data_IF_828721886794
#
_entry.id   IF_828721886794
#
_cell.length_a   1.000
_cell.length_b   1.000
_cell.length_c   1.000
_cell.angle_alpha   90.00
_cell.angle_beta   90.00
_cell.angle_gamma   90.00
#
_symmetry.space_group_name_H-M   'P 1'
#
loop_
_entity.id
_entity.type
_entity.pdbx_description
1 polymer ?
#
# COMPACT_ATOMS: atom_id res chain seq x y z
N UNK A 1 7.45 76.44 31.77
CA UNK A 1 7.18 75.58 32.96
C UNK A 1 6.06 74.70 32.81
N UNK A 2 6.46 73.53 33.71
CA UNK A 2 5.95 71.88 34.06
C UNK A 2 5.57 71.65 32.98
N UNK A 3 6.74 70.27 32.44
CA UNK A 3 6.33 68.84 33.19
C UNK A 3 5.08 68.04 33.33
N UNK A 4 4.82 66.91 32.38
CA UNK A 4 4.79 65.92 33.11
C UNK A 4 4.30 64.68 32.27
N UNK A 5 4.55 63.61 31.59
CA UNK A 5 4.04 62.16 31.79
C UNK A 5 2.93 62.13 30.44
N UNK A 6 3.53 60.64 29.98
CA UNK A 6 2.51 59.54 29.78
C UNK A 6 2.93 58.88 28.55
N UNK A 7 2.88 57.82 28.70
CA UNK A 7 3.23 56.24 27.47
C UNK A 7 1.94 56.00 27.34
N UNK A 8 1.30 55.35 26.31
CA UNK A 8 0.18 54.76 26.17
C UNK A 8 0.69 54.10 24.60
N UNK A 9 0.76 52.90 24.47
CA UNK A 9 1.16 51.73 23.37
C UNK A 9 -0.08 52.05 22.46
N UNK A 10 -0.17 52.03 20.98
CA UNK A 10 -1.43 51.10 20.62
C UNK A 10 -0.73 50.96 19.06
N UNK A 11 -0.40 49.48 19.28
CA UNK A 11 0.15 48.33 18.09
C UNK A 11 -0.39 48.76 16.58
N UNK A 12 0.80 48.96 15.76
CA UNK A 12 0.94 49.12 14.38
C UNK A 12 1.08 47.45 14.30
N UNK A 13 0.05 46.94 13.27
CA UNK A 13 -0.26 45.80 12.78
C UNK A 13 0.30 45.84 11.70
N UNK A 14 1.72 45.47 11.53
CA UNK A 14 2.92 45.11 10.53
C UNK A 14 2.32 43.29 10.39
N UNK A 15 1.37 43.05 9.13
CA UNK A 15 1.27 41.89 8.83
C UNK A 15 2.59 41.59 8.03
N UNK A 16 3.32 41.02 8.87
CA UNK A 16 4.30 40.19 8.70
C UNK A 16 4.06 38.42 7.68
N UNK A 17 4.45 39.00 6.26
CA UNK A 17 4.13 37.67 5.20
C UNK A 17 5.46 37.74 5.92
N UNK A 18 5.59 36.07 6.77
CA UNK A 18 5.96 34.91 7.09
C UNK A 18 5.42 34.21 5.56
N UNK A 19 6.96 34.35 4.72
CA UNK A 19 6.81 33.25 3.15
C UNK A 19 6.74 31.77 4.37
N UNK A 20 5.77 31.07 4.28
CA UNK A 20 5.84 29.84 4.56
C UNK A 20 7.02 29.12 3.73
N UNK A 21 8.67 29.16 3.50
CA UNK A 21 9.12 28.24 2.88
C UNK A 21 9.13 27.02 3.41
N UNK A 22 7.97 26.46 2.55
CA UNK A 22 8.24 24.81 3.03
C UNK A 22 9.18 24.81 2.14
N UNK A 23 9.95 22.93 2.33
CA UNK A 23 10.92 22.47 1.77
C UNK A 23 11.26 22.59 0.36
N UNK A 24 12.00 23.33 0.17
CA UNK A 24 12.37 23.63 -1.60
C UNK A 24 11.83 22.15 -2.47
N UNK A 25 11.25 21.80 -3.33
CA UNK A 25 10.71 20.86 -3.96
C UNK A 25 11.64 20.27 -4.28
N UNK A 26 12.59 19.19 -4.11
CA UNK A 26 13.31 18.22 -4.40
C UNK A 26 12.96 18.36 -6.10
N UNK A 27 13.60 18.71 -6.55
CA UNK A 27 13.46 18.99 -8.06
C UNK A 27 14.08 17.39 -8.82
N UNK A 28 13.44 17.02 -8.47
CA UNK A 28 13.72 15.40 -9.37
C UNK A 28 14.25 15.95 -11.03
N UNK A 29 15.48 14.93 -11.14
CA UNK A 29 16.08 14.75 -11.92
C UNK A 29 15.17 14.93 -12.95
N UNK A 30 15.58 14.88 -14.51
CA UNK A 30 15.25 14.58 -15.91
C UNK A 30 14.73 12.63 -16.00
N UNK A 31 14.26 12.18 -16.66
CA UNK A 31 14.25 10.72 -16.39
C UNK A 31 14.77 9.88 -17.42
N UNK A 32 15.52 10.84 -18.58
CA UNK A 32 16.84 10.66 -19.55
C UNK A 32 18.17 10.82 -18.76
N UNK A 33 17.93 11.71 -17.84
CA UNK A 33 19.40 11.74 -17.39
C UNK A 33 19.31 10.34 -16.10
N UNK A 34 18.48 9.46 -15.63
CA UNK A 34 19.10 8.75 -15.14
C UNK A 34 19.40 7.47 -15.54
N UNK A 35 20.43 6.97 -14.57
CA UNK A 35 20.97 5.98 -15.48
C UNK A 35 21.18 4.24 -14.48
N UNK A 36 20.49 3.70 -15.19
CA UNK A 36 19.68 1.83 -14.55
C UNK A 36 20.80 0.95 -15.32
N UNK A 37 21.00 -0.12 -14.23
CA UNK A 37 21.87 -1.18 -14.97
C UNK A 37 20.76 -2.73 -14.71
N UNK A 38 20.45 -2.92 -15.62
CA UNK A 38 19.78 -4.03 -15.75
C UNK A 38 20.65 -5.28 -16.03
N UNK A 39 20.03 -6.31 -15.05
CA UNK A 39 21.57 -7.65 -14.77
C UNK A 39 20.34 -8.86 -15.09
N UNK A 40 20.82 -9.11 -16.37
CA UNK A 40 20.07 -10.07 -16.80
C UNK A 40 20.81 -11.16 -17.83
N UNK A 41 21.32 -12.58 -17.75
CA UNK A 41 21.92 -13.34 -18.63
C UNK A 41 20.97 -13.79 -19.47
N UNK A 42 19.10 -13.89 -19.72
CA UNK A 42 18.18 -14.25 -20.21
C UNK A 42 17.48 -13.13 -20.05
N UNK A 43 16.34 -13.39 -21.54
CA UNK A 43 15.10 -12.60 -21.02
C UNK A 43 14.45 -13.54 -20.45
N UNK A 44 13.65 -12.90 -18.92
CA UNK A 44 12.36 -13.87 -18.27
C UNK A 44 11.81 -13.99 -18.66
N UNK A 45 11.09 -15.29 -18.49
CA UNK A 45 10.00 -15.83 -19.31
C UNK A 45 9.67 -15.72 -20.73
N UNK A 46 10.67 -15.64 -21.33
CA UNK A 46 10.85 -14.99 -23.04
C UNK A 46 9.94 -13.71 -22.88
N UNK A 47 10.60 -13.02 -22.38
CA UNK A 47 9.54 -11.38 -22.72
C UNK A 47 11.15 -10.39 -22.22
N UNK A 48 11.24 -8.88 -23.15
CA UNK A 48 11.90 -8.14 -22.49
C UNK A 48 11.58 -7.10 -21.90
N UNK A 49 10.04 -7.27 -20.72
CA UNK A 49 9.35 -6.39 -20.14
C UNK A 49 10.19 -5.25 -19.61
N UNK A 50 10.92 -5.54 -18.83
CA UNK A 50 11.54 -4.53 -18.12
C UNK A 50 12.03 -3.87 -19.29
N UNK A 51 13.51 -4.19 -19.73
CA UNK A 51 13.73 -2.80 -20.98
C UNK A 51 12.78 -2.10 -21.91
N UNK A 52 11.74 -3.03 -22.18
CA UNK A 52 10.70 -1.90 -23.40
C UNK A 52 9.77 -1.13 -22.20
N UNK A 53 9.80 -1.15 -20.84
CA UNK A 53 8.92 -0.48 -19.61
C UNK A 53 10.15 0.87 -19.60
N UNK A 54 11.01 0.20 -19.43
CA UNK A 54 12.28 1.47 -19.57
C UNK A 54 12.20 2.65 -20.46
N UNK A 55 12.37 2.25 -21.84
CA UNK A 55 12.38 2.52 -23.24
C UNK A 55 10.84 3.37 -23.03
N UNK A 56 9.70 2.68 -22.52
CA UNK A 56 8.15 4.12 -22.70
C UNK A 56 8.73 4.67 -21.10
N UNK A 57 9.77 4.92 -20.74
CA UNK A 57 9.66 5.86 -19.31
C UNK A 57 11.02 6.81 -20.48
N UNK A 58 11.32 6.83 -21.07
CA UNK A 58 12.89 7.45 -21.34
C UNK A 58 13.85 7.03 -20.42
N UNK A 59 14.07 6.28 -19.75
CA UNK A 59 15.24 6.46 -18.76
C UNK A 59 16.22 5.45 -19.53
N UNK A 60 17.35 6.16 -19.33
CA UNK A 60 18.41 5.54 -19.89
C UNK A 60 18.94 4.09 -19.38
N UNK A 61 19.47 3.05 -19.94
CA UNK A 61 19.74 1.85 -19.45
C UNK A 61 20.97 1.07 -20.11
N UNK A 62 21.48 0.17 -19.56
CA UNK A 62 22.78 -0.75 -20.22
C UNK A 62 22.09 -2.21 -19.50
N UNK A 63 22.08 -2.92 -20.35
CA UNK A 63 22.23 -4.64 -19.85
C UNK A 63 23.32 -5.06 -19.81
N UNK A 64 23.73 -6.17 -19.04
CA UNK A 64 24.74 -6.50 -18.52
C UNK A 64 24.94 -7.91 -17.83
N UNK A 65 25.49 -8.78 -18.42
CA UNK A 65 25.59 -10.21 -17.59
C UNK A 65 25.84 -10.65 -16.28
N UNK A 66 25.28 -11.25 -15.61
CA UNK A 66 26.51 -12.05 -14.13
C UNK A 66 27.66 -11.96 -14.30
N UNK A 67 28.28 -12.82 -15.38
CA UNK A 67 29.64 -13.12 -15.31
C UNK A 67 30.49 -11.41 -15.73
N UNK A 68 30.17 -10.58 -16.37
CA UNK A 68 30.61 -9.22 -16.64
C UNK A 68 30.48 -7.86 -15.48
N UNK A 69 29.18 -8.30 -15.00
CA UNK A 69 29.69 -8.08 -13.40
C UNK A 69 30.43 -8.11 -12.39
N UNK A 70 31.12 -9.44 -12.38
CA UNK A 70 32.25 -9.72 -11.83
C UNK A 70 33.05 -9.09 -11.88
N UNK A 71 33.88 -8.38 -13.18
CA UNK A 71 34.77 -7.62 -13.34
C UNK A 71 34.07 -6.27 -13.51
N UNK A 72 33.35 -5.70 -12.75
CA UNK A 72 33.19 -4.75 -12.49
C UNK A 72 33.38 -3.96 -11.06
N UNK A 73 33.95 -3.17 -11.09
CA UNK A 73 34.28 -2.63 -9.40
C UNK A 73 32.56 -1.93 -8.59
N UNK A 74 32.63 -1.63 -7.44
CA UNK A 74 31.71 -1.15 -6.45
C UNK A 74 31.58 0.49 -6.82
N UNK A 75 32.90 0.67 -6.74
CA UNK A 75 32.74 2.59 -7.66
C UNK A 75 32.63 2.65 -8.58
N UNK A 76 33.01 1.73 -9.80
CA UNK A 76 32.50 2.62 -11.13
C UNK A 76 30.50 2.13 -11.08
N UNK A 77 30.45 1.15 -10.17
CA UNK A 77 29.13 0.99 -10.37
C UNK A 77 28.00 1.91 -9.64
N UNK A 78 28.74 2.48 -8.76
CA UNK A 78 28.20 3.85 -7.51
C UNK A 78 28.53 5.04 -8.29
N UNK A 79 29.17 5.24 -9.43
CA UNK A 79 29.61 6.35 -10.14
C UNK A 79 28.32 6.29 -11.04
N UNK A 80 28.17 5.38 -11.91
CA UNK A 80 27.69 5.24 -13.26
C UNK A 80 25.99 5.12 -13.39
N UNK A 81 25.58 3.87 -12.25
CA UNK A 81 24.40 3.93 -12.30
C UNK A 81 23.32 4.50 -10.74
N UNK A 82 22.37 4.97 -11.28
CA UNK A 82 21.44 5.40 -10.07
C UNK A 82 20.66 4.29 -9.43
N UNK A 83 20.42 3.31 -10.19
CA UNK A 83 19.76 2.18 -9.59
C UNK A 83 20.14 1.21 -10.66
N UNK A 84 20.20 -0.21 -9.89
CA UNK A 84 20.43 -1.94 -10.71
C UNK A 84 18.84 -2.38 -10.33
N UNK A 85 18.70 -3.13 -11.21
CA UNK A 85 17.70 -4.05 -11.41
C UNK A 85 17.87 -5.54 -11.95
N UNK A 86 17.76 -6.19 -11.18
CA UNK A 86 18.05 -7.61 -11.15
C UNK A 86 16.74 -8.23 -11.56
N UNK A 87 16.59 -9.20 -12.99
CA UNK A 87 15.52 -9.21 -13.50
C UNK A 87 15.54 -10.89 -13.27
N UNK A 88 14.09 -11.74 -12.86
CA UNK A 88 13.74 -12.80 -12.61
C UNK A 88 14.31 -13.44 -13.30
N UNK A 89 13.45 -15.26 -13.11
CA UNK A 89 13.98 -16.13 -14.16
C UNK A 89 14.96 -16.33 -14.64
N UNK A 90 15.71 -16.25 -13.82
CA UNK A 90 17.07 -17.21 -14.92
C UNK A 90 17.89 -18.50 -14.75
N UNK A 91 19.00 -19.03 -15.29
CA UNK A 91 19.63 -19.68 -15.32
C UNK A 91 20.31 -19.72 -14.10
N UNK A 92 20.98 -21.22 -13.42
CA UNK A 92 21.20 -21.33 -12.24
C UNK A 92 22.67 -20.40 -12.26
N UNK A 93 23.31 -20.71 -12.97
CA UNK A 93 24.31 -20.03 -13.40
C UNK A 93 24.67 -18.28 -13.24
N UNK A 94 23.40 -17.71 -13.62
CA UNK A 94 23.28 -16.28 -13.16
C UNK A 94 22.97 -16.44 -11.61
N UNK A 95 22.22 -16.78 -11.02
CA UNK A 95 21.94 -16.88 -9.50
C UNK A 95 23.04 -17.56 -8.49
N UNK A 96 23.97 -18.37 -9.03
CA UNK A 96 25.70 -18.60 -8.37
C UNK A 96 26.59 -17.32 -8.91
N UNK A 97 26.70 -16.93 -9.73
CA UNK A 97 27.07 -15.55 -10.04
C UNK A 97 27.12 -14.46 -9.40
N UNK A 98 25.51 -14.10 -9.17
CA UNK A 98 25.63 -13.17 -8.72
C UNK A 98 25.27 -13.21 -6.99
N UNK A 99 24.89 -14.52 -6.45
CA UNK A 99 25.37 -14.48 -4.98
C UNK A 99 26.87 -14.28 -4.48
N UNK A 100 27.77 -14.74 -4.92
CA UNK A 100 28.95 -14.14 -5.44
C UNK A 100 29.30 -12.58 -4.73
N UNK A 101 28.19 -11.96 -5.43
CA UNK A 101 28.60 -10.73 -5.70
C UNK A 101 27.27 -9.94 -4.44
N UNK A 102 26.83 -10.56 -3.85
CA UNK A 102 26.04 -9.88 -2.83
C UNK A 102 26.50 -8.70 -1.99
N UNK A 103 27.54 -8.75 -1.46
CA UNK A 103 28.20 -7.84 -0.71
C UNK A 103 28.65 -6.92 -1.45
N UNK A 104 29.28 -6.92 -2.86
CA UNK A 104 29.46 -5.67 -3.30
C UNK A 104 28.17 -4.87 -4.14
N UNK A 105 26.94 -5.64 -4.10
CA UNK A 105 25.67 -5.03 -4.55
C UNK A 105 25.08 -3.87 -2.99
N UNK A 106 25.39 -5.18 -1.95
CA UNK A 106 25.09 -4.43 -0.50
C UNK A 106 26.02 -3.03 -0.55
N UNK A 107 27.09 -2.94 -0.19
CA UNK A 107 28.31 -1.35 -0.59
C UNK A 107 27.69 -0.58 -2.09
N UNK A 108 27.32 -0.94 -2.77
CA UNK A 108 26.48 -0.28 -3.60
C UNK A 108 25.09 0.47 -3.76
N UNK A 109 24.04 -0.58 -2.30
CA UNK A 109 23.13 0.55 -1.65
C UNK A 109 23.57 1.03 -0.68
N UNK A 110 24.86 0.73 0.24
CA UNK A 110 25.08 1.58 1.32
C UNK A 110 25.43 2.87 1.07
N UNK A 111 26.17 2.91 -0.19
CA UNK A 111 26.96 4.28 -1.04
C UNK A 111 25.78 5.50 -1.41
N UNK A 112 24.44 4.79 -1.05
CA UNK A 112 23.26 5.84 -1.30
C UNK A 112 22.60 5.30 -2.85
N UNK A 113 22.81 3.94 -2.90
CA UNK A 113 21.75 3.71 -5.05
C UNK A 113 21.25 2.58 -4.36
N UNK A 114 20.45 2.17 -5.39
CA UNK A 114 19.43 2.11 -5.48
C UNK A 114 19.11 0.65 -6.25
N UNK A 115 19.15 -0.69 -5.33
CA UNK A 115 18.89 -1.88 -5.66
C UNK A 115 17.50 -2.63 -5.78
N UNK A 116 16.82 -2.91 -6.87
CA UNK A 116 15.40 -3.51 -7.23
C UNK A 116 15.84 -5.15 -7.63
N UNK A 117 15.25 -5.74 -6.78
CA UNK A 117 15.81 -7.54 -6.91
C UNK A 117 14.31 -7.79 -7.48
N UNK A 118 13.99 -8.29 -8.60
CA UNK A 118 12.98 -9.36 -9.18
C UNK A 118 13.79 -10.79 -8.82
N UNK A 119 12.95 -11.47 -7.36
CA UNK A 119 13.01 -12.74 -6.96
C UNK A 119 12.74 -13.88 -7.41
N UNK A 120 11.05 -13.80 -7.99
CA UNK A 120 10.45 -14.50 -8.89
C UNK A 120 11.44 -15.43 -9.37
N UNK A 121 11.71 -16.89 -8.96
CA UNK A 121 12.54 -17.70 -9.60
C UNK A 121 11.26 -18.90 -9.53
N UNK A 122 11.98 -20.61 -9.78
CA UNK A 122 10.99 -21.26 -9.92
C UNK A 122 10.27 -21.22 -11.33
N UNK A 123 10.60 -20.54 -12.08
CA UNK A 123 10.16 -20.22 -13.51
C UNK A 123 10.85 -21.64 -14.49
N UNK A 124 10.74 -21.43 -15.85
CA UNK A 124 11.34 -21.89 -17.19
C UNK A 124 12.65 -21.52 -17.37
N UNK A 125 13.85 -20.78 -16.53
CA UNK A 125 14.65 -20.36 -16.36
C UNK A 125 15.66 -21.60 -15.76
N UNK A 126 14.94 -22.14 -14.64
CA UNK A 126 15.47 -23.02 -13.77
C UNK A 126 16.22 -22.53 -12.69
N UNK A 127 16.28 -21.46 -12.56
CA UNK A 127 17.31 -21.41 -11.80
C UNK A 127 16.70 -20.88 -10.08
N UNK A 128 17.54 -21.26 -8.98
CA UNK A 128 17.02 -20.55 -7.80
C UNK A 128 17.78 -19.83 -6.74
N UNK A 129 17.43 -19.00 -6.28
CA UNK A 129 18.31 -17.93 -5.22
C UNK A 129 18.59 -19.24 -3.77
N UNK A 130 20.05 -19.54 -4.05
CA UNK A 130 20.33 -20.12 -3.02
C UNK A 130 20.70 -19.41 -1.92
N UNK A 131 21.09 -17.86 -1.85
CA UNK A 131 22.29 -17.44 -1.34
C UNK A 131 21.02 -16.13 -0.59
N UNK A 132 21.19 -15.43 0.54
CA UNK A 132 20.35 -14.64 0.87
C UNK A 132 20.38 -13.34 0.47
N UNK A 133 19.22 -12.87 0.06
CA UNK A 133 19.67 -11.26 -0.56
C UNK A 133 20.17 -10.70 0.89
N UNK A 134 20.15 -8.74 0.26
CA UNK A 134 20.47 -8.03 1.31
C UNK A 134 20.04 -8.00 2.38
N UNK A 135 20.43 -8.04 3.33
CA UNK A 135 20.20 -7.94 5.08
C UNK A 135 19.65 -9.12 5.59
N UNK A 136 19.90 -10.63 4.90
CA UNK A 136 19.87 -11.84 5.14
C UNK A 136 18.25 -11.86 4.64
N UNK A 137 17.50 -10.98 4.23
CA UNK A 137 15.98 -11.57 3.57
C UNK A 137 16.33 -12.70 2.48
N UNK A 138 15.07 -13.59 2.76
CA UNK A 138 14.96 -15.11 2.01
C UNK A 138 13.79 -14.83 1.22
N UNK A 139 14.15 -15.35 -0.09
CA UNK A 139 12.65 -15.40 -0.83
C UNK A 139 11.78 -17.25 -0.22
N UNK A 140 10.98 -17.37 -0.16
CA UNK A 140 10.07 -18.33 0.35
C UNK A 140 9.26 -18.92 -0.88
N UNK A 141 8.95 -20.02 -1.41
CA UNK A 141 8.37 -20.53 -2.64
C UNK A 141 7.22 -20.55 -1.87
N UNK A 142 6.24 -20.06 -2.94
CA UNK A 142 4.94 -19.83 -2.74
C UNK A 142 4.02 -19.18 -3.70
N UNK A 143 3.53 -20.20 -4.31
CA UNK A 143 2.27 -19.65 -6.29
C UNK A 143 0.92 -18.70 -5.51
N UNK A 144 1.14 -17.60 -5.96
CA UNK A 144 -0.38 -17.00 -6.08
C UNK A 144 -0.94 -16.47 -7.52
N UNK A 145 -2.08 -16.55 -7.33
CA UNK A 145 -2.47 -15.91 -8.91
C UNK A 145 -3.27 -14.41 -8.12
N UNK A 146 -2.79 -14.18 -7.33
CA UNK A 146 -3.39 -12.69 -6.49
C UNK A 146 -2.55 -12.25 -5.34
N UNK A 147 -2.52 -11.11 -6.22
CA UNK A 147 -1.19 -10.10 -4.68
C UNK A 147 -2.05 -8.90 -4.80
N UNK A 148 -2.20 -8.43 -3.40
CA UNK A 148 -2.82 -7.31 -2.81
C UNK A 148 -1.62 -6.36 -2.10
N UNK A 149 -2.11 -4.78 -3.38
CA UNK A 149 -1.21 -3.90 -2.99
C UNK A 149 -1.56 -2.97 -1.97
N UNK A 150 -1.10 -2.97 -0.31
CA UNK A 150 -1.52 -2.81 0.59
C UNK A 150 -1.46 -1.29 0.66
N UNK A 151 -0.54 -0.13 -0.16
CA UNK A 151 -0.86 1.59 -0.09
C UNK A 151 -2.03 1.87 -0.98
N UNK A 152 -2.20 1.39 -1.74
CA UNK A 152 -3.18 1.55 -2.86
C UNK A 152 -4.62 0.41 -2.45
N UNK A 153 -4.82 -0.32 -2.07
CA UNK A 153 -5.95 -1.17 -1.86
C UNK A 153 -6.56 -1.85 -2.61
N UNK A 154 -5.75 -2.43 -3.35
CA UNK A 154 -5.81 -2.99 -4.95
C UNK A 154 -5.53 -4.03 -5.12
N UNK A 155 -6.08 -5.22 -6.18
CA UNK A 155 -5.56 -6.32 -6.21
C UNK A 155 -5.20 -6.62 -7.81
N UNK A 156 -3.78 -7.11 -7.73
CA UNK A 156 -2.94 -7.62 -9.22
C UNK A 156 -3.29 -9.26 -9.59
N UNK A 157 -3.98 -9.20 -10.51
CA UNK A 157 -3.93 -10.71 -11.00
C UNK A 157 -3.63 -11.07 -12.28
N UNK A 158 -2.96 -12.00 -11.63
CA UNK A 158 -2.32 -13.18 -12.90
C UNK A 158 -2.29 -14.50 -12.88
N UNK A 159 -1.97 -15.28 -13.37
CA UNK A 159 -1.92 -17.01 -13.67
C UNK A 159 -0.91 -17.03 -12.30
N UNK A 160 -0.15 -16.29 -12.73
CA UNK A 160 1.17 -16.33 -11.43
C UNK A 160 1.72 -14.80 -11.01
N UNK A 161 0.82 -14.00 -10.89
CA UNK A 161 0.91 -13.14 -9.57
C UNK A 161 2.34 -12.82 -9.15
N UNK A 162 2.88 -14.32 -8.33
CA UNK A 162 4.11 -14.07 -7.25
C UNK A 162 4.48 -15.81 -7.29
N UNK A 163 5.45 -15.74 -7.34
CA UNK A 163 6.76 -17.44 -7.28
C UNK A 163 6.89 -17.54 -5.51
N UNK A 164 6.93 -16.73 -5.05
CA UNK A 164 7.13 -16.22 -3.20
C UNK A 164 6.82 -15.12 -2.73
N UNK A 165 7.00 -15.51 -1.53
CA UNK A 165 7.12 -13.93 -0.41
C UNK A 165 8.22 -14.69 0.14
N UNK A 166 8.26 -12.96 0.99
CA UNK A 166 9.91 -13.05 1.35
C UNK A 166 9.88 -13.25 3.25
N UNK A 167 10.79 -13.75 3.89
CA UNK A 167 11.25 -14.15 5.24
C UNK A 167 12.27 -13.14 5.89
N UNK A 168 12.45 -12.92 7.01
CA UNK A 168 13.51 -12.40 7.80
C UNK A 168 13.44 -10.81 6.97
N UNK A 169 12.58 -10.25 6.55
CA UNK A 169 12.43 -8.69 6.17
C UNK A 169 12.64 -7.98 7.43
N UNK A 170 13.94 -7.21 7.31
CA UNK A 170 14.23 -6.27 8.47
C UNK A 170 12.93 -4.94 9.30
N UNK A 171 13.01 -5.18 10.17
CA UNK A 171 12.46 -4.30 11.00
C UNK A 171 11.94 -3.04 10.41
N UNK A 172 12.38 -2.27 9.93
CA UNK A 172 12.25 -1.16 8.85
C UNK A 172 11.95 -1.48 7.25
N UNK A 173 11.49 -2.52 7.00
CA UNK A 173 10.85 -2.97 5.73
C UNK A 173 9.12 -1.97 5.83
N UNK A 174 8.55 -1.63 4.58
CA UNK A 174 8.07 -1.07 3.93
C UNK A 174 6.97 -2.54 3.11
N UNK A 175 6.12 -3.00 3.37
CA UNK A 175 5.02 -3.87 2.99
C UNK A 175 4.53 -3.17 1.76
N UNK A 176 5.08 -3.70 0.21
CA UNK A 176 4.09 -2.46 -0.94
C UNK A 176 2.91 -3.67 -1.01
N UNK A 177 3.19 -4.91 -1.74
CA UNK A 177 2.36 -6.23 -1.36
C UNK A 177 2.75 -7.68 -1.04
N UNK A 178 1.16 -7.88 -0.70
CA UNK A 178 1.03 -9.14 -0.40
C UNK A 178 0.63 -10.21 -1.27
N UNK A 179 1.08 -11.71 -0.37
CA UNK A 179 0.26 -12.69 -1.26
C UNK A 179 -1.50 -12.71 -0.98
N UNK A 180 -2.61 -12.96 -1.71
CA UNK A 180 -3.88 -13.03 -2.04
C UNK A 180 -4.30 -14.41 -2.06
N UNK A 181 -4.05 -15.49 -1.81
CA UNK A 181 -4.37 -16.76 -2.77
C UNK A 181 -5.43 -17.37 -2.69
N UNK A 182 -6.52 -16.90 -1.70
CA UNK A 182 -7.78 -17.42 -1.51
C UNK A 182 -8.49 -15.56 -1.90
N UNK A 183 -8.14 -14.53 -2.23
CA UNK A 183 -9.01 -13.46 -2.44
C UNK A 183 -8.56 -12.74 -0.94
N UNK A 184 -8.23 -13.26 -0.22
CA UNK A 184 -8.16 -12.35 1.26
C UNK A 184 -6.40 -11.94 1.45
N UNK A 185 -6.21 -10.98 1.73
CA UNK A 185 -4.50 -10.26 1.73
C UNK A 185 -4.02 -11.12 3.28
N UNK A 186 -2.79 -11.86 2.72
CA UNK A 186 -2.08 -12.32 3.93
C UNK A 186 -0.68 -11.88 4.46
N UNK A 187 -1.50 -10.91 5.13
CA UNK A 187 -0.16 -9.95 5.75
C UNK A 187 1.44 -10.82 6.01
N UNK A 188 1.20 -11.94 6.24
CA UNK A 188 2.55 -12.69 7.01
C UNK A 188 3.46 -13.53 5.49
N UNK A 189 2.77 -13.11 4.27
CA UNK A 189 3.58 -13.44 2.90
C UNK A 189 3.68 -12.03 2.09
N UNK A 190 4.43 -11.56 2.61
CA UNK A 190 4.93 -10.45 2.10
C UNK A 190 5.35 -10.44 0.93
N UNK A 191 4.71 -10.17 -0.41
CA UNK A 191 5.66 -10.61 -2.10
C UNK A 191 6.37 -9.51 -2.25
N UNK A 192 6.63 -8.33 -1.96
CA UNK A 192 7.10 -6.79 -2.40
C UNK A 192 7.41 -6.29 -1.06
N UNK A 193 8.42 -6.09 -1.21
CA UNK A 193 8.80 -4.65 0.24
C UNK A 193 9.85 -4.22 0.03
N UNK A 194 10.33 -2.70 0.66
CA UNK A 194 11.33 -1.72 0.62
C UNK A 194 12.07 -1.98 1.67
N UNK A 195 13.28 -1.58 2.31
CA UNK A 195 13.85 -1.74 2.79
C UNK A 195 14.87 -0.87 2.68
N UNK A 196 15.31 0.11 4.25
CA UNK A 196 16.55 0.51 3.91
C UNK A 196 18.12 -0.11 4.16
N UNK A 197 19.04 0.40 3.15
CA UNK A 197 20.50 -0.71 3.31
C UNK A 197 21.55 0.88 3.60
N UNK A 198 22.05 1.13 4.55
CA UNK A 198 23.06 2.70 4.78
C UNK A 198 22.47 4.11 4.06
N UNK A 199 22.88 4.38 3.17
CA UNK A 199 21.89 5.81 2.77
C UNK A 199 21.41 5.44 1.12
N UNK A 200 21.06 4.39 1.25
CA UNK A 200 20.19 3.88 -0.34
C UNK A 200 18.99 2.57 0.68
N UNK A 201 18.20 2.18 -0.90
CA UNK A 201 17.69 0.71 -0.29
C UNK A 201 17.11 0.00 -1.05
N UNK A 202 16.85 -1.02 -0.90
CA UNK A 202 16.20 -2.47 -1.49
C UNK A 202 15.09 -2.51 -1.44
N UNK A 203 14.61 -2.49 -3.10
CA UNK A 203 13.35 -3.36 -3.03
C UNK A 203 13.40 -4.89 -3.38
N UNK A 204 12.92 -5.88 -3.15
CA UNK A 204 12.62 -6.85 -3.34
C UNK A 204 11.34 -7.11 -3.71
N UNK A 205 10.95 -7.88 -4.98
CA UNK A 205 9.54 -8.68 -5.36
C UNK A 205 9.62 -9.83 -5.84
N UNK A 206 8.95 -11.00 -4.86
CA UNK A 206 8.71 -11.97 -5.07
C UNK A 206 7.41 -12.48 -6.77
N UNK A 207 7.21 -11.12 -7.26
CA UNK A 207 5.95 -11.19 -8.06
C UNK A 207 6.56 -11.35 -9.77
N UNK A 208 5.99 -11.86 -10.46
CA UNK A 208 6.51 -12.65 -11.82
C UNK A 208 6.44 -10.99 -12.53
N UNK A 209 7.13 -10.06 -12.52
CA UNK A 209 6.57 -8.67 -13.37
C UNK A 209 6.84 -8.75 -14.53
N UNK A 210 7.91 -9.23 -14.91
CA UNK A 210 8.07 -9.37 -16.22
C UNK A 210 7.20 -10.54 -17.07
N UNK A 211 6.89 -11.53 -16.77
CA UNK A 211 5.85 -12.44 -16.94
C UNK A 211 4.15 -11.89 -17.17
N UNK A 212 4.17 -10.63 -15.98
CA UNK A 212 2.57 -10.33 -15.89
C UNK A 212 2.65 -9.33 -16.82
N UNK A 213 3.52 -8.27 -16.87
CA UNK A 213 3.40 -7.52 -17.66
C UNK A 213 3.30 -7.95 -19.37
N UNK A 214 4.15 -8.62 -20.03
CA UNK A 214 3.91 -9.80 -20.88
C UNK A 214 2.37 -10.55 -21.62
N UNK A 215 1.93 -10.91 -20.05
CA UNK A 215 0.54 -11.26 -20.31
C UNK A 215 -0.85 -11.23 -19.92
N UNK A 216 -0.96 -10.23 -19.17
CA UNK A 216 -1.82 -9.78 -18.07
C UNK A 216 -2.44 -8.20 -18.11
N UNK A 217 -1.55 -7.23 -19.05
CA UNK A 217 -2.68 -6.35 -19.35
C UNK A 217 -1.74 -5.14 -18.67
N UNK A 218 -2.27 -3.70 -18.82
CA UNK A 218 -1.78 -2.32 -18.58
C UNK A 218 -1.65 -2.21 -16.76
N UNK A 219 -2.27 -2.86 -15.97
CA UNK A 219 -2.81 -2.83 -14.60
C UNK A 219 -1.18 -3.39 -14.10
N UNK A 220 -0.55 -4.17 -14.45
CA UNK A 220 0.92 -4.52 -14.17
C UNK A 220 1.92 -3.77 -14.64
N UNK A 221 1.32 -3.45 -15.68
CA UNK A 221 2.15 -2.12 -16.41
C UNK A 221 3.10 -1.00 -15.45
N UNK A 222 1.36 -0.41 -15.30
CA UNK A 222 1.82 0.68 -14.71
C UNK A 222 2.06 -0.04 -12.89
N UNK A 223 2.06 -0.78 -11.93
CA UNK A 223 2.62 -0.92 -11.14
C UNK A 223 4.29 -1.10 -11.04
N UNK A 224 4.57 -1.61 -12.36
CA UNK A 224 6.01 -1.29 -12.49
C UNK A 224 6.66 -0.29 -12.98
N UNK A 225 6.15 0.43 -13.45
CA UNK A 225 5.84 2.12 -13.78
C UNK A 225 6.28 2.79 -12.65
N UNK A 226 5.28 2.60 -11.52
CA UNK A 226 5.21 3.47 -10.22
C UNK A 226 6.40 2.84 -9.64
N UNK A 227 6.88 1.70 -9.36
CA UNK A 227 7.56 0.79 -8.56
C UNK A 227 9.19 1.12 -8.83
N UNK A 228 9.35 1.43 -10.44
CA UNK A 228 10.39 2.05 -10.94
C UNK A 228 10.50 3.55 -10.27
N UNK A 229 9.66 4.93 -10.84
CA UNK A 229 9.33 5.87 -10.22
C UNK A 229 9.84 6.20 -8.70
N UNK A 230 9.13 5.42 -7.89
CA UNK A 230 9.45 5.70 -6.54
C UNK A 230 10.61 4.82 -6.48
N UNK A 231 11.22 4.02 -6.99
CA UNK A 231 12.74 3.61 -6.18
C UNK A 231 13.74 4.82 -6.97
N UNK A 232 13.19 5.33 -7.90
CA UNK A 232 14.26 6.17 -8.49
C UNK A 232 14.19 7.90 -7.62
N UNK A 233 13.19 7.96 -6.53
CA UNK A 233 13.05 9.16 -6.02
C UNK A 233 11.89 10.28 -6.41
N UNK A 234 10.90 9.61 -7.55
CA UNK A 234 10.15 10.47 -7.59
C UNK A 234 9.36 10.37 -7.18
N UNK A 235 8.68 11.49 -6.24
CA UNK A 235 7.30 11.75 -5.94
C UNK A 235 6.78 11.94 -6.89
N UNK A 236 5.73 10.67 -7.20
CA UNK A 236 4.25 10.80 -7.80
C UNK A 236 3.78 12.08 -7.16
N UNK A 237 3.62 13.46 -7.82
CA UNK A 237 2.72 13.95 -7.67
C UNK A 237 1.37 13.63 -7.78
N UNK A 238 0.81 12.66 -7.28
CA UNK A 238 -0.44 12.38 -7.40
C UNK A 238 -1.08 13.44 -8.13
N UNK A 239 -1.52 13.23 -9.48
CA UNK A 239 -1.93 13.86 -10.49
C UNK A 239 -3.16 14.04 -9.30
N UNK A 240 -3.44 15.97 -9.54
CA UNK A 240 -4.38 16.48 -8.56
C UNK A 240 -5.64 15.44 -9.23
N UNK A 241 -6.34 14.53 -7.97
CA UNK A 241 -7.42 13.86 -8.38
C UNK A 241 -8.43 14.58 -8.65
N UNK A 242 -9.31 14.70 -9.59
CA UNK A 242 -10.26 15.49 -9.56
C UNK A 242 -11.14 15.51 -8.05
N UNK A 243 -11.60 16.20 -7.50
CA UNK A 243 -11.54 16.07 -5.99
C UNK A 243 -12.23 14.54 -6.43
N UNK A 244 -11.97 13.71 -5.68
CA UNK A 244 -12.75 12.09 -5.35
C UNK A 244 -13.37 12.09 -4.06
N UNK A 245 -14.25 12.01 -4.07
CA UNK A 245 -15.26 12.22 -2.76
C UNK A 245 -14.39 11.41 -1.63
N UNK A 246 -13.78 11.99 -0.71
CA UNK A 246 -12.79 11.61 0.65
C UNK A 246 -12.97 10.27 0.60
N UNK A 247 -11.40 9.85 0.81
CA UNK A 247 -11.05 8.22 0.58
C UNK A 247 -11.45 7.97 2.16
N UNK A 248 -11.35 6.49 2.10
CA UNK A 248 -12.22 5.80 2.87
C UNK A 248 -11.59 5.83 4.56
N UNK A 249 -11.48 6.95 4.76
CA UNK A 249 -11.45 7.25 6.13
C UNK A 249 -11.97 6.46 7.27
N UNK A 250 -11.40 5.50 7.86
CA UNK A 250 -11.74 4.27 8.44
C UNK A 250 -12.60 5.47 9.98
N UNK A 251 -11.59 5.95 10.44
CA UNK A 251 -11.87 6.87 11.66
C UNK A 251 -13.38 7.91 11.54
N UNK A 252 -13.16 8.31 9.88
CA UNK A 252 -14.34 8.85 10.06
C UNK A 252 -15.73 8.50 9.39
N UNK A 253 -15.36 6.73 8.86
CA UNK A 253 -16.76 6.27 8.96
C UNK A 253 -17.15 5.29 9.66
N UNK A 254 -15.75 4.91 10.76
CA UNK A 254 -16.43 4.29 12.27
C UNK A 254 -16.93 5.33 13.15
N UNK A 255 -16.65 6.60 13.13
CA UNK A 255 -17.31 8.08 13.95
C UNK A 255 -19.00 8.30 13.59
N UNK A 256 -18.97 8.48 11.94
CA UNK A 256 -20.39 8.35 11.06
C UNK A 256 -21.33 6.88 11.49
N UNK A 257 -20.55 5.92 11.64
CA UNK A 257 -21.78 4.89 12.24
C UNK A 257 -22.17 4.70 13.09
N UNK A 258 -21.41 4.50 14.12
CA UNK A 258 -21.31 4.93 15.73
C UNK A 258 -22.57 5.59 15.99
N UNK A 259 -22.23 7.29 15.89
CA UNK A 259 -23.41 8.59 15.56
C UNK A 259 -24.89 7.99 14.93
N UNK A 260 -24.70 7.50 13.95
CA UNK A 260 -25.67 6.91 13.05
C UNK A 260 -26.87 5.76 14.30
N UNK A 261 -25.78 4.85 14.79
CA UNK A 261 -26.41 4.12 14.64
C UNK A 261 -27.15 4.36 16.72
N UNK A 262 -26.50 5.17 17.39
CA UNK A 262 -26.91 6.31 18.44
C UNK A 262 -28.22 6.74 18.05
N UNK A 263 -27.98 7.58 17.54
CA UNK A 263 -29.38 8.57 16.87
C UNK A 263 -30.64 7.41 16.28
N UNK A 264 -30.01 6.63 15.96
CA UNK A 264 -31.06 5.82 15.40
C UNK A 264 -31.94 4.79 16.44
N UNK A 265 -31.14 4.45 17.49
CA UNK A 265 -31.48 3.63 18.84
C UNK A 265 -32.42 4.41 19.45
N UNK A 266 -32.29 5.64 19.26
CA UNK A 266 -32.76 6.86 20.38
C UNK A 266 -33.99 6.72 19.09
N UNK A 267 -34.12 6.71 18.18
CA UNK A 267 -35.54 6.79 17.32
C UNK A 267 -36.53 5.47 17.41
N UNK A 268 -35.87 4.57 16.94
CA UNK A 268 -36.43 2.84 17.31
C UNK A 268 -36.76 3.26 18.14
N UNK A 269 -36.76 3.70 19.53
CA UNK A 269 -37.34 3.37 21.19
C UNK A 269 -38.53 4.08 21.31
N UNK A 270 -38.27 5.74 20.26
CA UNK A 270 -39.28 6.65 20.54
C UNK A 270 -40.67 5.88 19.82
N UNK A 271 -39.91 5.28 18.02
CA UNK A 271 -41.56 4.52 17.46
C UNK A 271 -41.79 3.49 17.58
N UNK A 272 -40.96 2.64 18.47
CA UNK A 272 -41.50 1.20 19.36
C UNK A 272 -42.68 1.63 20.05
N UNK A 273 -42.41 2.44 21.16
CA UNK A 273 -43.27 2.97 21.85
C UNK A 273 -44.57 3.04 21.44
N UNK A 274 -44.42 4.43 20.16
CA UNK A 274 -45.80 4.25 19.58
C UNK A 274 -46.63 3.91 18.99
N UNK A 275 -45.80 3.03 18.17
CA UNK A 275 -46.18 1.56 17.35
C UNK A 275 -47.30 0.98 18.31
N UNK A 276 -46.59 0.23 19.57
CA UNK A 276 -47.20 -0.52 20.39
C UNK A 276 -48.73 0.70 20.73
N UNK A 277 -48.18 1.35 21.05
CA UNK A 277 -49.80 3.04 21.07
C UNK A 277 -50.98 2.85 20.34
N UNK A 278 -50.42 2.82 18.86
CA UNK A 278 -50.94 2.35 17.98
C UNK A 278 -51.18 1.05 17.39
N UNK A 279 -51.01 0.22 18.15
CA UNK A 279 -51.98 -1.18 18.01
C UNK A 279 -51.28 -1.85 16.56
N UNK A 280 -49.86 -1.67 16.40
CA UNK A 280 -49.48 -2.06 15.39
C UNK A 280 -49.32 -3.68 15.86
N UNK A 281 -49.34 -4.65 14.71
CA UNK A 281 -49.03 -6.30 15.32
C UNK A 281 -48.01 -6.77 15.76
N UNK A 282 -48.46 -7.66 16.23
CA UNK A 282 -46.69 -8.36 17.05
C UNK A 282 -46.42 -9.08 16.31
N UNK A 283 -46.52 -9.18 15.24
CA UNK A 283 -45.46 -9.93 14.10
C UNK A 283 -44.48 -9.05 13.61
N UNK A 284 -44.90 -7.59 12.79
CA UNK A 284 -44.43 -6.31 12.77
C UNK A 284 -43.39 -5.89 13.83
N UNK A 285 -44.20 -5.67 15.04
CA UNK A 285 -43.19 -5.59 16.10
C UNK A 285 -42.16 -6.18 16.56
N UNK A 286 -42.17 -7.43 16.25
CA UNK A 286 -41.31 -8.85 16.33
C UNK A 286 -40.34 -8.85 15.35
N UNK A 287 -40.61 -8.58 14.03
CA UNK A 287 -39.57 -8.51 13.12
C UNK A 287 -38.54 -6.85 13.23
N UNK A 288 -39.45 -5.67 13.60
CA UNK A 288 -38.69 -5.00 14.05
C UNK A 288 -37.42 -5.03 15.60
N UNK A 289 -38.22 -5.59 16.34
CA UNK A 289 -37.50 -6.06 17.75
C UNK A 289 -36.32 -6.72 17.31
N UNK A 290 -36.06 -8.43 16.34
CA UNK A 290 -35.14 -8.97 15.90
C UNK A 290 -34.09 -7.95 15.32
N UNK A 291 -34.06 -7.31 14.15
CA UNK A 291 -33.55 -5.95 13.84
C UNK A 291 -32.65 -4.95 14.77
N UNK A 292 -33.55 -4.75 15.69
CA UNK A 292 -32.82 -4.22 16.88
C UNK A 292 -31.66 -4.85 17.61
N UNK A 293 -32.10 -6.57 17.84
CA UNK A 293 -31.32 -7.03 18.39
C UNK A 293 -29.89 -7.17 18.13
N UNK A 294 -30.33 -7.92 16.31
CA UNK A 294 -29.12 -7.98 15.34
C UNK A 294 -28.19 -6.76 15.68
N UNK A 295 -29.17 -5.60 16.25
CA UNK A 295 -28.02 -4.29 15.69
C UNK A 295 -26.96 -4.11 17.09
N UNK A 296 -27.78 -4.39 18.22
CA UNK A 296 -27.14 -4.62 19.55
C UNK A 296 -25.82 -5.34 19.88
N UNK A 297 -26.21 -6.85 19.20
CA UNK A 297 -24.91 -7.59 19.23
C UNK A 297 -23.92 -7.19 18.30
N UNK A 298 -23.85 -6.64 17.08
CA UNK A 298 -22.97 -5.70 16.26
C UNK A 298 -22.32 -4.94 17.37
N UNK A 299 -22.92 -4.01 17.77
CA UNK A 299 -22.67 -2.75 18.42
C UNK A 299 -21.63 -3.65 19.81
N UNK A 300 -21.84 -4.29 20.42
CA UNK A 300 -21.23 -5.24 21.52
C UNK A 300 -20.51 -5.91 21.09
N UNK A 301 -20.15 -6.24 20.00
CA UNK A 301 -18.68 -6.88 19.31
C UNK A 301 -17.51 -5.60 18.90
N UNK A 302 -17.96 -4.55 18.62
CA UNK A 302 -17.55 -3.61 18.18
C UNK A 302 -16.80 -2.74 19.61
N UNK A 303 -17.61 -3.41 20.84
CA UNK A 303 -17.28 -3.19 22.22
C UNK A 303 -15.83 -4.39 22.83
N UNK A 304 -15.81 -5.87 22.25
CA UNK A 304 -14.90 -6.38 22.47
C UNK A 304 -12.96 -5.73 22.44
N UNK A 305 -12.93 -4.72 22.21
CA UNK A 305 -11.48 -4.53 22.09
C UNK A 305 -11.35 -3.31 23.02
N UNK A 306 -12.15 -2.92 24.34
CA UNK A 306 -12.39 -2.07 25.17
C UNK A 306 -13.37 -1.00 24.42
N UNK A 307 -13.36 0.64 25.56
CA UNK A 307 -14.21 1.67 24.95
C UNK A 307 -14.33 1.54 23.11
N UNK A 308 -15.57 1.37 22.39
CA UNK A 308 -15.49 1.85 21.41
C UNK A 308 -14.93 2.91 20.52
N UNK A 309 -15.11 4.35 21.05
CA UNK A 309 -14.62 5.32 20.07
C UNK A 309 -13.21 5.10 20.33
N UNK A 310 -12.75 4.69 21.37
CA UNK A 310 -10.89 4.58 21.38
C UNK A 310 -10.28 3.60 20.70
N UNK A 311 -11.53 2.96 19.86
CA UNK A 311 -10.89 1.80 19.06
C UNK A 311 -10.97 1.93 17.27
N UNK A 312 -12.02 2.92 17.03
CA UNK A 312 -12.30 3.47 16.02
C UNK A 312 -11.19 3.25 14.81
N UNK A 313 -9.91 3.38 14.53
CA UNK A 313 -8.95 3.00 13.61
C UNK A 313 -8.95 1.18 13.38
N UNK A 314 -9.47 0.33 14.60
CA UNK A 314 -9.41 -0.66 14.02
C UNK A 314 -10.40 -1.22 13.21
N UNK A 315 -10.39 -2.14 11.73
CA UNK A 315 -10.59 -2.27 10.95
C UNK A 315 -11.96 -2.95 10.99
N UNK A 316 -12.42 -4.27 12.27
CA UNK A 316 -12.92 -4.95 12.55
C UNK A 316 -13.83 -3.73 13.56
N UNK A 317 -13.78 -3.59 14.01
CA UNK A 317 -14.93 -2.29 15.34
C UNK A 317 -15.55 -0.99 14.11
N UNK A 318 -14.88 -1.16 12.55
CA UNK A 318 -15.66 -0.21 11.63
C UNK A 318 -16.73 -1.10 11.19
N UNK A 319 -16.64 -2.66 10.42
CA UNK A 319 -17.31 -3.23 10.02
C UNK A 319 -18.41 -3.65 11.31
N UNK A 320 -18.29 -4.10 12.25
CA UNK A 320 -19.47 -4.04 13.78
C UNK A 320 -20.11 -3.25 13.56
N UNK A 321 -19.34 -1.81 13.95
CA UNK A 321 -20.23 0.09 13.60
C UNK A 321 -21.39 -0.13 12.60
N UNK A 322 -20.64 -0.47 11.17
CA UNK A 322 -21.42 -0.52 10.22
C UNK A 322 -22.99 -1.30 9.92
N UNK A 323 -22.53 -2.45 10.35
CA UNK A 323 -23.86 -3.50 10.39
C UNK A 323 -24.17 -3.13 11.45
N UNK A 324 -23.87 -2.82 12.94
CA UNK A 324 -25.21 -1.78 14.13
C UNK A 324 -25.99 -0.97 13.31
N UNK A 325 -25.31 -0.33 12.56
CA UNK A 325 -26.30 1.16 12.28
C UNK A 325 -27.11 0.54 10.95
N UNK A 326 -26.95 -0.86 10.06
CA UNK A 326 -27.63 -0.92 9.13
C UNK A 326 -28.71 -1.54 9.08
N UNK A 327 -28.59 -2.36 10.28
CA UNK A 327 -29.76 -3.27 11.26
C UNK A 327 -30.92 -2.43 11.97
N UNK A 328 -30.28 -1.43 12.75
CA UNK A 328 -30.70 -0.50 13.50
C UNK A 328 -31.56 0.41 12.65
N UNK A 329 -31.13 1.06 11.12
CA UNK A 329 -32.14 1.83 10.28
C UNK A 329 -33.39 0.77 9.66
N UNK A 330 -32.78 -0.58 9.30
CA UNK A 330 -34.10 -1.68 9.18
C UNK A 330 -35.26 -1.70 10.37
N UNK A 331 -34.79 -1.77 11.54
CA UNK A 331 -35.38 -1.87 12.59
C UNK A 331 -36.74 -0.52 12.60
N UNK A 332 -35.76 0.52 12.55
CA UNK A 332 -37.05 1.83 12.40
C UNK A 332 -37.95 1.91 11.21
N UNK A 333 -37.59 1.49 9.96
CA UNK A 333 -38.09 1.29 8.67
C UNK A 333 -39.20 0.63 8.85
N UNK A 334 -39.29 -0.64 9.48
CA UNK A 334 -40.42 -1.46 9.38
C UNK A 334 -41.17 -0.75 10.38
N UNK A 335 -41.27 -0.52 11.29
CA UNK A 335 -42.08 0.66 11.89
C UNK A 335 -42.60 1.51 11.87
N UNK A 336 -42.20 2.43 10.83
CA UNK A 336 -41.98 3.47 9.98
C UNK A 336 -43.52 3.33 9.33
N UNK A 337 -42.91 2.23 8.15
CA UNK A 337 -43.64 1.94 6.93
C UNK A 337 -45.29 1.26 7.63
N UNK A 338 -45.17 0.27 8.59
CA UNK A 338 -46.40 -0.06 9.34
C UNK A 338 -47.43 0.84 10.01
N UNK A 339 -46.60 2.08 10.42
CA UNK A 339 -47.47 3.45 11.04
C UNK A 339 -47.75 4.34 9.62
N UNK A 340 -47.46 3.76 8.34
CA UNK A 340 -48.02 4.97 7.20
C UNK A 340 -49.29 4.39 6.67
N UNK A 341 -49.50 2.90 6.80
CA UNK A 341 -50.18 2.23 6.25
C UNK A 341 -51.47 2.26 7.23
N UNK A 342 -51.74 3.04 7.84
CA UNK A 342 -52.76 2.71 8.61
C UNK A 342 -53.14 4.54 9.12
#
# INVERSE_FOLDING_TARGET
>A
MSKFFGVVLSLLVIFSIMAIVGPAPVSAKPMDEYSVLVLKNTDAWGSPSVVSTLDGMNITYRVMGSSELGNVTTDELVKTYDMIIIVNDQPQSFYDDIGTQIGKLEDYVRAGRVLEIHAANWGWGGGVWTTPLPRNVTIVQSYSSIDYVVPDNITLHSNYASHGYFANLPADAEIITVQAPTGTPEYSRPSTAVYTLGKGHVSVTGLTIEYSIARNGPEWLEFYREMVLKNLGYSTVAPQKPASPGGFNIMRYSFYYYTQYQRDLKEYNSLYGKAVERGIDNETLGMAAMQNDTASAYYEDAGRYGPVIANFQRMYVFFDLRMAALHQKRAIKILEDAMADR
#
